data_IF_061468440900
#
_entry.id   IF_061468440900
#
_cell.length_a   1.000
_cell.length_b   1.000
_cell.length_c   1.000
_cell.angle_alpha   90.00
_cell.angle_beta   90.00
_cell.angle_gamma   90.00
#
_symmetry.space_group_name_H-M   'P 1'
#
loop_
_entity.id
_entity.type
_entity.pdbx_description
1 polymer ?
#
# COMPACT_ATOMS: atom_id res chain seq x y z
N UNK A 1 -13.20 9.94 -6.76
CA UNK A 1 -13.36 10.04 -5.04
C UNK A 1 -12.00 10.66 -4.54
N UNK A 2 -11.29 10.63 -4.98
CA UNK A 2 -10.01 11.20 -4.93
C UNK A 2 -10.42 12.86 -4.51
N UNK A 3 -11.09 13.34 -5.56
CA UNK A 3 -11.30 14.57 -5.59
C UNK A 3 -12.24 15.16 -4.64
N UNK A 4 -13.43 14.50 -4.19
CA UNK A 4 -14.66 14.08 -3.03
C UNK A 4 -13.46 14.52 -1.66
N UNK A 5 -12.73 13.56 -1.43
CA UNK A 5 -11.72 13.46 -0.57
C UNK A 5 -10.90 15.25 -0.20
N UNK A 6 -10.32 15.34 -1.07
CA UNK A 6 -9.73 16.79 -1.36
C UNK A 6 -10.94 17.74 -1.25
N UNK A 7 -11.70 17.96 -1.35
CA UNK A 7 -13.19 18.84 -1.32
C UNK A 7 -13.15 18.72 0.37
N UNK A 8 -13.32 17.72 0.74
CA UNK A 8 -13.98 17.68 2.43
C UNK A 8 -13.16 17.60 3.41
N UNK A 9 -11.65 17.34 2.88
CA UNK A 9 -10.39 16.89 3.78
C UNK A 9 -9.11 17.86 3.12
N UNK A 10 -9.09 18.73 3.09
CA UNK A 10 -7.81 19.81 1.63
C UNK A 10 -7.02 19.01 2.34
N UNK A 11 -6.25 19.05 4.02
CA UNK A 11 -5.30 19.10 4.26
C UNK A 11 -4.79 17.22 4.60
N UNK A 12 -5.65 16.78 4.28
CA UNK A 12 -5.55 15.03 4.34
C UNK A 12 -4.84 14.19 3.57
N UNK A 13 -3.31 13.60 3.76
CA UNK A 13 -2.64 13.07 3.12
C UNK A 13 -2.86 11.83 2.54
N UNK A 14 -3.73 11.86 1.31
CA UNK A 14 -3.96 10.70 0.14
C UNK A 14 -2.98 10.15 -0.25
N UNK A 15 -3.30 8.71 0.23
CA UNK A 15 -1.85 7.84 0.22
C UNK A 15 -2.43 6.48 -0.71
N UNK A 16 -1.50 5.78 -1.71
CA UNK A 16 -2.19 4.39 -2.36
C UNK A 16 -1.70 3.83 -1.12
N UNK A 17 -2.47 2.23 -1.38
CA UNK A 17 -1.68 1.34 -0.40
C UNK A 17 -0.60 0.20 -1.61
N UNK A 18 0.45 0.10 -1.07
CA UNK A 18 1.33 -0.44 -1.19
C UNK A 18 1.06 -1.98 -2.00
N UNK A 19 0.12 -2.69 -1.05
CA UNK A 19 -0.30 -4.00 -1.44
C UNK A 19 -0.80 -4.17 -2.77
N UNK A 20 -1.98 -3.17 -3.47
CA UNK A 20 -2.30 -2.92 -3.82
C UNK A 20 -1.39 -2.15 -5.33
N UNK A 21 -0.86 -1.35 -4.64
CA UNK A 21 0.41 -0.99 -5.87
C UNK A 21 0.83 -2.38 -6.93
N UNK A 22 1.42 -3.43 -5.83
CA UNK A 22 2.23 -4.39 -6.22
C UNK A 22 1.57 -5.67 -6.83
N UNK A 23 0.10 -6.03 -6.28
CA UNK A 23 -0.62 -6.51 -6.85
C UNK A 23 -1.26 -6.16 -8.69
N UNK A 24 -1.24 -4.25 -8.90
CA UNK A 24 -1.32 -4.22 -9.98
C UNK A 24 -0.28 -4.27 -10.81
N UNK A 25 0.85 -4.25 -10.62
CA UNK A 25 1.76 -4.77 -11.21
C UNK A 25 2.23 -6.36 -11.61
N UNK A 26 1.67 -6.78 -10.39
CA UNK A 26 1.68 -8.45 -11.26
C UNK A 26 0.48 -8.79 -11.92
N UNK A 27 -1.47 -7.96 -11.74
CA UNK A 27 -2.00 -7.96 -12.93
C UNK A 27 -1.49 -7.87 -13.91
N UNK A 28 -0.86 -6.51 -14.39
CA UNK A 28 -0.22 -6.42 -15.79
C UNK A 28 0.62 -7.72 -16.02
N UNK A 29 1.79 -8.02 -15.46
CA UNK A 29 2.34 -9.09 -15.91
C UNK A 29 1.63 -10.01 -16.33
N UNK A 30 0.43 -10.49 -15.84
CA UNK A 30 -0.58 -11.64 -16.08
C UNK A 30 -1.00 -11.34 -17.34
N UNK A 31 -1.75 -9.94 -17.55
CA UNK A 31 -2.28 -9.75 -18.54
C UNK A 31 -1.50 -9.41 -20.03
N UNK A 32 -0.24 -9.26 -19.69
CA UNK A 32 0.86 -9.04 -21.20
C UNK A 32 1.45 -10.32 -20.92
N UNK A 33 1.25 -11.69 -20.32
CA UNK A 33 1.77 -12.76 -20.69
C UNK A 33 2.96 -13.02 -20.13
N UNK A 34 3.44 -12.44 -19.06
CA UNK A 34 4.51 -12.50 -18.67
C UNK A 34 5.06 -13.23 -17.65
N UNK A 35 4.00 -14.03 -17.58
CA UNK A 35 4.27 -14.99 -16.07
C UNK A 35 4.92 -16.23 -16.01
N UNK A 36 5.38 -16.57 -17.45
CA UNK A 36 6.69 -17.87 -18.00
C UNK A 36 7.87 -16.93 -17.53
N UNK A 37 8.03 -15.66 -18.26
CA UNK A 37 8.98 -14.90 -18.50
C UNK A 37 9.74 -14.65 -16.92
N UNK A 38 8.92 -14.48 -15.87
CA UNK A 38 8.59 -13.57 -14.66
C UNK A 38 9.21 -14.49 -13.55
N UNK A 39 9.69 -16.01 -14.48
CA UNK A 39 9.99 -17.21 -13.59
C UNK A 39 12.24 -16.93 -13.62
N UNK A 40 12.61 -16.26 -14.61
CA UNK A 40 13.79 -16.07 -15.39
C UNK A 40 14.39 -14.79 -13.87
N UNK A 41 15.27 -15.24 -13.74
CA UNK A 41 16.13 -14.57 -12.51
C UNK A 41 16.31 -13.02 -12.83
N UNK A 42 16.69 -12.47 -14.28
CA UNK A 42 16.70 -11.32 -14.38
C UNK A 42 15.65 -10.39 -14.48
N UNK A 43 14.68 -11.01 -15.09
CA UNK A 43 12.76 -10.59 -14.93
C UNK A 43 12.96 -10.74 -14.10
N UNK A 44 12.66 -11.69 -12.95
CA UNK A 44 11.78 -12.01 -11.31
C UNK A 44 12.59 -10.41 -10.88
N UNK A 45 14.16 -10.10 -10.74
CA UNK A 45 14.57 -9.00 -10.12
C UNK A 45 14.29 -7.74 -11.21
N UNK A 46 14.19 -7.79 -11.89
CA UNK A 46 13.46 -6.36 -12.39
C UNK A 46 12.19 -6.48 -11.85
N UNK A 47 11.00 -7.11 -11.93
CA UNK A 47 9.62 -6.71 -11.48
C UNK A 47 9.85 -6.73 -10.38
N UNK A 48 10.75 -7.29 -9.34
CA UNK A 48 11.06 -6.84 -8.08
C UNK A 48 11.42 -5.78 -7.62
N UNK A 49 12.22 -4.59 -8.61
CA UNK A 49 12.47 -3.66 -9.06
C UNK A 49 11.29 -2.33 -8.58
N UNK A 50 10.74 -2.82 -9.79
CA UNK A 50 9.10 -2.36 -9.88
C UNK A 50 8.24 -2.07 -8.82
N UNK A 51 8.28 -3.42 -8.59
CA UNK A 51 7.45 -3.40 -6.63
C UNK A 51 8.34 -2.67 -5.51
N UNK A 52 9.47 -2.30 -6.04
CA UNK A 52 10.52 -1.57 -4.72
C UNK A 52 9.87 0.10 -4.90
N UNK A 53 9.62 -0.03 -6.04
CA UNK A 53 9.94 1.50 -6.27
C UNK A 53 9.04 2.96 -5.42
N UNK A 54 8.04 2.40 -4.94
CA UNK A 54 7.12 3.00 -3.52
C UNK A 54 7.92 3.18 -2.30
N UNK A 55 8.78 2.49 -2.20
CA UNK A 55 9.88 2.56 -1.04
C UNK A 55 11.13 2.90 -1.58
N UNK A 56 11.48 3.73 -2.27
CA UNK A 56 12.79 4.18 -2.79
C UNK A 56 12.94 5.77 -2.61
N UNK A 57 13.67 6.64 -2.31
CA UNK A 57 13.56 8.08 -2.46
C UNK A 57 12.83 8.35 -3.41
N UNK A 58 12.21 9.59 -3.54
CA UNK A 58 11.60 10.20 -4.43
C UNK A 58 12.76 10.84 -5.42
N UNK A 59 13.70 11.59 -4.91
CA UNK A 59 14.75 11.63 -6.50
C UNK A 59 15.11 10.99 -6.78
N UNK A 60 15.23 9.05 -6.61
CA UNK A 60 15.49 8.00 -6.72
C UNK A 60 15.03 7.49 -7.79
N UNK A 61 13.46 7.91 -8.06
CA UNK A 61 12.45 7.14 -8.79
C UNK A 61 12.41 6.94 -10.16
N UNK A 62 12.65 8.50 -11.03
CA UNK A 62 13.28 7.84 -12.26
C UNK A 62 14.45 7.75 -12.77
N UNK A 63 15.85 7.74 -12.07
CA UNK A 63 16.68 6.89 -12.38
C UNK A 63 16.24 5.62 -12.29
N UNK A 64 15.77 5.64 -11.55
CA UNK A 64 15.93 3.63 -10.76
C UNK A 64 14.86 2.98 -11.88
N UNK A 65 13.64 3.57 -12.49
CA UNK A 65 12.42 3.25 -13.45
C UNK A 65 13.69 3.75 -14.89
N UNK A 66 14.60 4.29 -15.11
CA UNK A 66 15.11 4.56 -16.90
C UNK A 66 16.02 3.22 -16.57
N UNK A 67 17.09 2.92 -15.30
CA UNK A 67 17.71 1.39 -15.28
C UNK A 67 16.98 0.41 -15.34
N UNK A 68 15.53 0.60 -14.72
CA UNK A 68 14.58 -0.94 -14.82
C UNK A 68 14.60 -0.96 -16.69
N UNK A 69 14.37 0.11 -16.81
CA UNK A 69 13.89 -0.11 -18.61
C UNK A 69 14.68 -0.57 -19.24
N UNK A 70 16.22 0.09 -19.49
CA UNK A 70 17.13 -0.21 -20.10
C UNK A 70 17.59 -1.53 -19.72
N UNK A 71 17.53 -2.23 -18.80
CA UNK A 71 17.85 -3.78 -18.32
C UNK A 71 16.60 -5.06 -18.80
N UNK A 72 15.39 -4.13 -19.07
CA UNK A 72 14.22 -4.91 -19.77
C UNK A 72 14.59 -4.43 -21.61
N UNK A 73 14.98 -3.57 -22.03
CA UNK A 73 15.06 -3.19 -23.48
C UNK A 73 15.90 -4.22 -23.94
N UNK A 74 15.32 -4.76 -25.28
CA UNK A 74 15.53 -5.71 -26.27
C UNK A 74 15.43 -7.17 -25.73
N UNK A 75 14.98 -7.21 -24.45
CA UNK A 75 14.62 -9.14 -23.65
C UNK A 75 13.19 -9.87 -24.69
N UNK A 76 12.12 -9.18 -24.29
CA UNK A 76 11.05 -9.59 -25.03
C UNK A 76 10.28 -8.26 -25.29
N UNK A 77 9.78 -7.80 -26.56
CA UNK A 77 8.41 -6.65 -26.90
C UNK A 77 7.09 -6.67 -25.91
N UNK A 78 6.79 -8.41 -25.37
CA UNK A 78 5.88 -7.67 -24.55
C UNK A 78 6.28 -6.90 -22.90
N UNK A 79 7.34 -7.10 -22.61
CA UNK A 79 8.25 -6.45 -21.60
C UNK A 79 7.70 -4.68 -21.30
N UNK A 80 7.53 -4.46 -23.07
CA UNK A 80 6.99 -3.06 -23.13
C UNK A 80 5.85 -2.84 -22.77
N UNK A 81 5.19 -3.53 -22.55
CA UNK A 81 3.52 -3.38 -22.01
C UNK A 81 3.59 -3.21 -20.41
N UNK A 82 4.72 -3.72 -20.12
CA UNK A 82 4.88 -3.66 -18.30
C UNK A 82 5.41 -1.90 -18.26
N UNK A 83 6.30 -2.24 -18.97
CA UNK A 83 7.35 -0.59 -18.80
C UNK A 83 6.34 0.74 -19.30
N UNK A 84 5.47 0.55 -19.92
CA UNK A 84 4.66 1.68 -20.50
C UNK A 84 3.39 1.67 -19.31
N UNK A 85 3.10 0.59 -19.23
CA UNK A 85 1.99 0.65 -18.11
C UNK A 85 2.92 1.77 -16.67
N UNK A 86 3.66 1.01 -16.56
CA UNK A 86 4.36 2.19 -15.01
C UNK A 86 4.24 3.22 -15.67
N UNK A 87 5.08 4.02 -16.82
CA UNK A 87 5.28 4.92 -16.94
C UNK A 87 4.50 5.72 -16.99
N UNK A 88 2.96 5.57 -17.65
CA UNK A 88 1.85 6.30 -17.34
C UNK A 88 0.73 6.24 -16.53
N UNK A 89 1.44 5.52 -15.93
CA UNK A 89 0.09 4.87 -14.42
C UNK A 89 0.88 5.72 -12.87
N UNK A 90 2.36 6.10 -13.22
CA UNK A 90 3.26 6.14 -11.69
C UNK A 90 4.09 6.89 -11.88
N UNK A 91 4.57 7.24 -13.51
CA UNK A 91 5.63 8.35 -13.50
C UNK A 91 5.69 9.32 -14.19
N UNK A 92 5.42 9.11 -15.93
CA UNK A 92 4.80 10.28 -16.68
C UNK A 92 3.41 10.88 -16.44
N UNK A 93 4.06 12.10 -16.05
CA UNK A 93 2.13 12.76 -15.93
C UNK A 93 0.98 12.29 -15.65
N UNK A 94 1.63 11.38 -14.78
CA UNK A 94 1.11 10.09 -14.05
C UNK A 94 -0.58 10.22 -13.59
N UNK A 95 -1.31 9.55 -13.72
CA UNK A 95 -2.25 9.17 -13.29
C UNK A 95 -2.51 9.22 -11.93
N UNK A 96 -1.54 8.96 -10.91
CA UNK A 96 -1.49 8.60 -9.73
C UNK A 96 -0.24 9.38 -9.72
N UNK A 97 -0.24 10.63 -8.58
CA UNK A 97 1.25 11.78 -8.44
C UNK A 97 2.13 10.55 -7.64
N UNK A 98 3.13 11.12 -7.90
CA UNK A 98 4.45 10.77 -7.01
C UNK A 98 4.11 10.28 -5.55
N UNK A 99 3.97 11.52 -5.24
CA UNK A 99 3.70 12.02 -3.53
C UNK A 99 2.53 10.79 -2.91
N UNK A 100 1.43 10.37 -3.82
CA UNK A 100 0.20 9.37 -3.54
C UNK A 100 0.62 8.08 -3.06
N UNK A 101 1.72 7.88 -4.32
CA UNK A 101 2.30 5.85 -4.31
C UNK A 101 3.42 6.09 -3.57
N UNK A 102 3.97 6.70 -3.56
CA UNK A 102 5.40 6.65 -2.66
C UNK A 102 5.48 6.87 -1.44
N UNK A 103 5.62 5.84 -0.35
CA UNK A 103 6.09 5.64 0.73
C UNK A 103 7.28 5.75 1.38
N UNK A 104 8.43 5.98 0.97
CA UNK A 104 9.49 6.36 1.40
C UNK A 104 9.48 7.41 3.07
N UNK A 105 8.67 8.28 3.03
CA UNK A 105 8.92 9.20 4.17
C UNK A 105 7.89 8.16 4.92
N UNK A 106 7.07 7.72 4.85
CA UNK A 106 6.18 6.58 5.90
C UNK A 106 6.42 5.90 6.17
N UNK A 107 7.51 5.49 6.07
CA UNK A 107 8.21 3.81 6.36
C UNK A 107 8.38 4.19 7.86
N UNK A 108 7.50 2.78 9.02
CA UNK A 108 8.11 3.13 10.26
C UNK A 108 6.82 3.93 10.68
N UNK A 109 6.55 5.47 10.16
CA UNK A 109 5.33 5.77 10.59
C UNK A 109 3.78 4.91 10.61
N UNK A 110 3.62 4.73 9.64
CA UNK A 110 2.51 4.09 9.15
C UNK A 110 1.96 2.93 8.65
N UNK A 111 1.12 1.99 8.52
CA UNK A 111 1.04 1.18 8.10
C UNK A 111 0.91 1.42 6.30
N UNK A 112 1.63 0.26 5.87
CA UNK A 112 1.49 0.66 4.18
C UNK A 112 0.45 -0.41 3.24
N UNK A 113 -0.04 -1.06 3.86
CA UNK A 113 -1.19 -1.55 3.70
C UNK A 113 -2.66 -1.34 4.29
N UNK A 114 -3.51 -1.46 4.03
CA UNK A 114 -5.35 -1.05 4.14
C UNK A 114 -5.76 -2.53 5.03
N UNK A 115 -5.21 -3.56 5.21
CA UNK A 115 -5.60 -4.97 5.61
C UNK A 115 -6.83 -4.72 7.28
N UNK A 116 -6.17 -3.27 8.12
CA UNK A 116 -6.77 -3.35 9.37
C UNK A 116 -7.90 -2.62 8.29
N UNK A 117 -8.03 -2.24 7.52
CA UNK A 117 -9.60 -0.85 7.32
C UNK A 117 -10.67 -1.84 6.80
N UNK A 118 -9.75 -3.26 5.85
CA UNK A 118 -10.29 -4.00 4.84
C UNK A 118 -11.16 -5.20 5.81
N UNK A 119 -10.20 -5.45 7.38
CA UNK A 119 -10.24 -6.17 8.28
C UNK A 119 -11.82 -6.02 9.28
N UNK A 120 -11.98 -4.65 9.18
CA UNK A 120 -12.69 -3.79 9.75
C UNK A 120 -14.06 -3.92 8.63
N UNK A 121 -14.11 -3.65 7.53
CA UNK A 121 -15.12 -3.63 6.46
C UNK A 121 -15.50 -4.96 6.20
N UNK A 122 -14.69 -6.00 6.36
CA UNK A 122 -14.90 -7.23 6.45
C UNK A 122 -16.05 -7.59 7.35
N UNK A 123 -15.52 -7.23 8.96
CA UNK A 123 -16.72 -7.12 10.20
C UNK A 123 -17.78 -6.32 9.65
N UNK A 124 -18.18 -5.45 9.90
CA UNK A 124 -19.03 -4.77 9.28
C UNK A 124 -20.08 -5.56 8.47
N UNK A 125 -19.92 -5.55 7.63
CA UNK A 125 -20.22 -6.42 5.75
C UNK A 125 -20.80 -7.38 6.52
N UNK A 126 -20.05 -8.28 7.57
CA UNK A 126 -20.14 -9.92 8.22
C UNK A 126 -21.68 -9.32 9.36
N UNK A 127 -21.66 -8.12 10.09
CA UNK A 127 -22.98 -7.90 10.89
C UNK A 127 -23.83 -7.37 10.36
N UNK A 128 -24.35 -6.92 9.27
CA UNK A 128 -25.11 -5.96 8.28
C UNK A 128 -25.44 -6.75 7.04
N UNK A 129 -26.73 -7.31 7.35
CA UNK A 129 -27.24 -8.23 6.34
C UNK A 129 -27.77 -7.09 4.62
N UNK A 130 -27.55 -8.10 4.09
CA UNK A 130 -28.07 -7.13 2.10
C UNK A 130 -28.91 -6.66 2.45
N UNK A 131 -28.98 -5.05 1.74
CA UNK A 131 -29.90 -4.22 2.14
C UNK A 131 -30.46 -4.06 3.60
N UNK A 132 -29.76 -3.54 4.41
CA UNK A 132 -30.66 -3.13 5.59
C UNK A 132 -30.97 -2.04 5.97
N UNK A 133 -32.09 -1.61 6.83
CA UNK A 133 -33.39 -0.66 6.78
C UNK A 133 -32.40 0.53 7.26
N UNK A 134 -32.53 1.29 7.01
CA UNK A 134 -31.27 2.90 7.65
C UNK A 134 -31.42 2.60 9.07
N UNK A 135 -32.35 1.96 10.26
CA UNK A 135 -32.28 2.15 11.71
C UNK A 135 -31.66 1.00 11.68
N UNK A 136 -31.42 -0.37 11.46
CA UNK A 136 -30.78 -1.90 11.39
C UNK A 136 -29.62 -0.73 11.00
N UNK A 137 -28.88 -0.55 9.86
CA UNK A 137 -27.83 0.20 9.62
C UNK A 137 -26.98 1.01 10.48
N UNK A 138 -28.36 2.11 11.15
CA UNK A 138 -27.54 2.78 11.97
C UNK A 138 -26.82 2.26 13.49
N UNK A 139 -27.70 1.41 13.52
CA UNK A 139 -27.39 0.56 15.08
C UNK A 139 -26.21 -0.42 15.27
N UNK A 140 -25.80 -0.68 13.11
CA UNK A 140 -24.48 -1.65 13.53
C UNK A 140 -23.41 -0.67 13.19
N UNK A 141 -23.84 0.47 12.65
CA UNK A 141 -22.84 1.15 12.12
C UNK A 141 -22.14 2.27 13.83
N UNK A 142 -23.10 2.33 14.44
CA UNK A 142 -22.74 2.74 15.91
C UNK A 142 -21.90 1.28 16.82
N UNK A 143 -22.83 0.07 17.02
CA UNK A 143 -21.99 -0.51 17.84
C UNK A 143 -20.70 -0.89 17.33
N UNK A 144 -20.52 -1.04 15.93
CA UNK A 144 -19.12 -1.36 15.67
C UNK A 144 -18.37 0.14 15.66
N UNK A 145 -18.37 1.64 16.13
CA UNK A 145 -17.64 2.65 16.36
C UNK A 145 -17.35 1.92 17.54
N UNK A 146 -18.22 2.12 18.67
CA UNK A 146 -17.94 1.81 20.29
C UNK A 146 -17.08 0.43 20.44
N UNK A 147 -17.46 -0.34 19.98
CA UNK A 147 -16.47 -1.72 19.47
C UNK A 147 -15.31 -1.21 19.46
N UNK A 148 -14.63 -0.27 18.17
CA UNK A 148 -12.96 0.06 18.08
C UNK A 148 -12.68 1.27 19.70
N UNK A 149 -13.53 2.20 19.96
CA UNK A 149 -13.28 3.05 20.95
C UNK A 149 -12.82 1.69 22.51
N UNK A 150 -13.54 1.08 22.44
CA UNK A 150 -13.26 0.20 23.51
C UNK A 150 -12.07 -0.65 23.40
N UNK A 151 -12.04 -1.25 21.97
CA UNK A 151 -10.44 -1.71 21.93
C UNK A 151 -9.29 -0.39 21.84
N UNK A 152 -9.25 0.54 21.58
CA UNK A 152 -8.18 1.90 21.74
C UNK A 152 -7.91 0.98 23.05
N UNK A 153 -8.71 1.82 23.36
CA UNK A 153 -9.10 1.83 25.80
C UNK A 153 -8.32 0.91 25.72
N UNK A 154 -8.82 -0.47 25.81
CA UNK A 154 -7.48 -1.55 26.08
C UNK A 154 -6.27 -1.87 25.84
N UNK A 155 -6.01 -1.48 24.52
CA UNK A 155 -4.85 -0.93 24.15
C UNK A 155 -3.93 -0.07 24.59
N UNK A 156 -4.48 1.20 24.94
CA UNK A 156 -3.89 2.30 25.98
C UNK A 156 -3.71 1.67 27.20
N UNK A 157 -4.34 0.59 27.95
CA UNK A 157 -3.86 -0.15 28.87
C UNK A 157 -3.07 -1.15 28.99
N UNK A 158 -2.66 -1.35 28.07
CA UNK A 158 -1.48 -2.78 27.35
C UNK A 158 -2.17 -3.88 27.91
N UNK A 159 -3.78 -3.70 27.82
CA UNK A 159 -4.51 -4.56 27.44
C UNK A 159 -4.80 -5.71 26.37
N UNK A 160 -4.21 -6.69 25.71
CA UNK A 160 -3.99 -6.98 24.77
C UNK A 160 -5.66 -7.24 23.78
N UNK A 161 -6.32 -6.61 22.97
CA UNK A 161 -7.70 -6.78 22.08
C UNK A 161 -7.53 -7.66 21.02
N UNK A 162 -6.26 -7.74 20.29
CA UNK A 162 -5.93 -7.64 19.14
C UNK A 162 -5.09 -8.80 19.00
N UNK A 163 -5.45 -9.46 17.61
CA UNK A 163 -4.57 -11.04 17.67
C UNK A 163 -2.99 -10.15 17.04
N UNK A 164 -1.82 -10.33 17.67
CA UNK A 164 -0.64 -10.02 17.01
C UNK A 164 -0.27 -10.16 15.97
N UNK A 165 0.23 -8.96 15.43
CA UNK A 165 0.56 -8.92 14.02
C UNK A 165 1.94 -10.28 13.44
N UNK A 166 1.99 -10.86 12.56
CA UNK A 166 2.89 -12.61 12.28
C UNK A 166 3.81 -11.76 12.19
N UNK A 167 5.09 -12.27 13.14
CA UNK A 167 6.12 -12.01 13.25
C UNK A 167 7.11 -11.57 12.23
N UNK A 168 6.42 -12.40 10.63
CA UNK A 168 7.25 -12.01 9.90
C UNK A 168 6.82 -10.93 9.06
N UNK A 169 6.22 -10.07 9.34
CA UNK A 169 5.82 -9.04 9.16
C UNK A 169 6.21 -7.62 9.99
N UNK A 170 6.32 -8.07 10.93
CA UNK A 170 7.07 -7.11 11.87
C UNK A 170 9.06 -7.20 11.54
N UNK A 171 8.80 -8.17 11.20
CA UNK A 171 10.72 -8.38 11.51
C UNK A 171 10.84 -7.86 9.46
N UNK A 172 9.97 -7.75 8.74
CA UNK A 172 9.96 -6.83 7.72
C UNK A 172 10.01 -5.65 7.61
N UNK A 173 9.15 -5.12 8.66
CA UNK A 173 8.66 -4.02 8.49
C UNK A 173 10.22 -3.22 9.25
N UNK A 174 10.94 -3.95 10.58
CA UNK A 174 12.35 -3.32 11.27
C UNK A 174 13.16 -3.51 10.35
N UNK A 175 13.59 -4.78 9.33
CA UNK A 175 14.29 -4.56 8.31
C UNK A 175 14.27 -3.30 7.11
N UNK A 176 13.34 -3.09 6.88
CA UNK A 176 12.52 -1.55 5.71
C UNK A 176 12.94 -0.49 6.68
N UNK A 177 12.65 -0.39 7.80
CA UNK A 177 13.02 0.88 8.85
C UNK A 177 14.80 1.31 9.07
N UNK A 178 15.58 -0.29 9.48
CA UNK A 178 16.97 0.02 9.40
C UNK A 178 17.67 0.14 8.37
N UNK A 179 17.22 -0.32 7.16
CA UNK A 179 17.78 -0.18 6.00
C UNK A 179 17.66 1.66 5.52
N UNK A 180 16.54 1.87 5.88
CA UNK A 180 16.12 3.45 5.86
C UNK A 180 17.19 4.14 5.95
N UNK A 181 17.06 3.92 7.59
CA UNK A 181 18.05 4.78 8.46
C UNK A 181 19.67 4.40 8.25
N UNK A 182 20.18 3.56 7.76
CA UNK A 182 21.50 3.60 7.21
C UNK A 182 21.33 3.96 5.90
N UNK A 183 20.77 4.03 4.72
CA UNK A 183 19.99 5.06 3.89
C UNK A 183 20.60 6.51 4.52
N UNK A 184 19.78 6.92 4.92
CA UNK A 184 19.97 8.12 5.29
C UNK A 184 21.19 9.02 5.58
N UNK A 185 21.95 7.98 6.08
CA UNK A 185 23.36 7.65 6.88
C UNK A 185 24.39 7.40 5.82
N UNK A 186 24.43 6.87 5.48
CA UNK A 186 25.78 6.45 4.25
C UNK A 186 25.51 7.11 3.20
N UNK A 187 23.79 7.49 2.45
CA UNK A 187 23.91 7.56 1.13
C UNK A 187 23.75 6.35 0.04
N UNK A 188 24.45 5.11 0.65
CA UNK A 188 24.50 4.15 -0.32
C UNK A 188 23.17 3.76 -0.61
N UNK A 189 22.90 4.17 -1.76
CA UNK A 189 20.90 3.35 -2.81
C UNK A 189 21.53 1.94 -2.68
N UNK A 190 22.63 1.56 -3.32
CA UNK A 190 22.80 0.71 -4.00
C UNK A 190 22.51 -0.45 -2.63
N UNK A 191 22.89 -0.30 -2.07
CA UNK A 191 22.60 -1.49 -0.62
C UNK A 191 21.17 -1.08 0.11
N UNK A 192 20.80 0.20 0.22
CA UNK A 192 19.04 0.17 0.06
C UNK A 192 18.07 -0.80 -0.70
N UNK A 193 18.72 -0.39 -2.28
CA UNK A 193 18.13 -1.02 -3.09
C UNK A 193 17.89 -2.68 -3.12
N UNK A 194 18.98 -2.65 -2.51
CA UNK A 194 19.30 -4.71 -2.58
C UNK A 194 18.41 -5.22 -1.31
N UNK A 195 18.35 -4.21 -0.23
CA UNK A 195 17.16 -4.60 0.71
C UNK A 195 16.02 -4.70 0.59
N UNK A 196 15.46 -3.38 -0.44
CA UNK A 196 14.29 -3.91 -0.79
C UNK A 196 13.78 -4.48 -1.91
N UNK A 197 14.71 -5.03 -3.11
CA UNK A 197 14.04 -6.28 -3.30
C UNK A 197 14.20 -7.42 -2.73
N UNK A 198 14.70 -7.84 -1.86
CA UNK A 198 14.81 -9.26 -1.12
C UNK A 198 13.02 -9.01 -0.45
N UNK A 199 12.84 -7.52 0.38
CA UNK A 199 11.38 -7.62 0.95
C UNK A 199 10.35 -7.59 -0.54
N UNK A 200 10.41 -6.85 -1.66
CA UNK A 200 9.96 -7.08 -2.65
C UNK A 200 9.51 -8.52 -3.13
N UNK A 201 10.59 -9.31 -3.37
CA UNK A 201 10.52 -10.63 -3.84
C UNK A 201 9.23 -11.32 -2.75
N UNK A 202 9.18 -10.62 -1.23
CA UNK A 202 8.29 -11.41 -0.37
C UNK A 202 6.86 -10.99 -0.85
N UNK A 203 6.79 -9.96 -1.44
CA UNK A 203 5.19 -9.52 -1.34
C UNK A 203 4.95 -10.00 -3.28
N UNK A 204 5.94 -9.99 -3.78
CA UNK A 204 5.48 -11.18 -5.42
C UNK A 204 5.03 -12.07 -4.64
N UNK A 205 5.58 -13.05 -4.15
CA UNK A 205 5.09 -14.21 -3.52
C UNK A 205 3.50 -14.44 -2.88
N UNK A 206 3.66 -13.30 -2.00
CA UNK A 206 2.35 -13.08 -1.63
C UNK A 206 1.01 -13.04 -2.19
N UNK A 207 1.20 -12.02 -3.48
CA UNK A 207 0.43 -11.72 -4.36
C UNK A 207 -0.07 -12.85 -5.44
N UNK A 208 1.26 -13.99 -5.93
CA UNK A 208 0.87 -14.75 -6.48
C UNK A 208 -0.38 -16.17 -5.80
N UNK A 209 0.11 -15.81 -4.78
CA UNK A 209 -1.00 -16.68 -4.43
C UNK A 209 -2.42 -16.30 -3.95
N UNK A 210 -2.83 -14.47 -4.07
CA UNK A 210 -3.85 -13.84 -3.66
C UNK A 210 -4.70 -14.09 -4.85
N UNK A 211 -5.93 -14.45 -4.50
CA UNK A 211 -7.15 -14.53 -5.38
C UNK A 211 -7.09 -12.94 -6.17
N UNK A 212 -7.22 -13.32 -7.28
CA UNK A 212 -7.89 -11.80 -7.84
C UNK A 212 -9.00 -11.34 -7.49
N UNK A 213 -8.73 -10.35 -6.45
CA UNK A 213 -9.92 -9.40 -5.95
C UNK A 213 -10.31 -8.72 -7.22
N UNK A 214 -11.77 -9.43 -6.93
CA UNK A 214 -12.81 -8.54 -8.09
C UNK A 214 -12.97 -6.62 -8.04
N UNK A 215 -12.60 -6.17 -9.11
CA UNK A 215 -12.63 -5.02 -9.13
C UNK A 215 -11.14 -4.26 -9.36
N UNK A 216 -11.32 -3.66 -10.79
CA UNK A 216 -10.01 -2.65 -11.31
C UNK A 216 -10.45 -1.39 -10.81
N UNK A 217 -11.83 -1.08 -10.19
CA UNK A 217 -11.66 0.38 -9.90
C UNK A 217 -11.61 1.12 -8.34
N UNK A 218 -12.28 0.00 -7.62
CA UNK A 218 -12.03 0.20 -6.36
C UNK A 218 -11.38 -0.01 -5.40
N UNK A 219 -10.99 0.70 -4.80
CA UNK A 219 -9.82 0.66 -3.61
C UNK A 219 -8.38 0.89 -4.00
N UNK A 220 -8.32 2.39 -4.12
CA UNK A 220 -6.79 3.14 -4.09
C UNK A 220 -6.12 3.72 -3.14
N UNK A 221 -7.09 3.85 -2.20
CA UNK A 221 -6.78 5.15 -1.23
C UNK A 221 -6.97 4.70 0.27
N UNK A 222 -5.60 4.66 0.78
CA UNK A 222 -5.65 4.80 2.28
C UNK A 222 -6.04 6.51 2.79
N UNK A 223 -7.28 7.07 3.02
CA UNK A 223 -7.01 8.40 3.48
C UNK A 223 -6.45 8.22 4.87
N UNK A 224 -5.57 8.96 5.06
CA UNK A 224 -5.19 8.90 6.23
C UNK A 224 -5.44 10.47 7.25
N UNK A 225 -6.42 9.94 8.33
CA UNK A 225 -6.49 10.69 8.76
C UNK A 225 -5.82 11.11 10.00
N UNK A 226 -5.52 11.97 10.16
CA UNK A 226 -4.71 12.56 11.47
C UNK A 226 -5.41 12.99 12.50
N UNK A 227 -5.65 12.24 13.73
CA UNK A 227 -6.42 12.24 14.97
C UNK A 227 -7.06 13.50 15.77
N UNK A 228 -6.17 14.84 14.86
CA UNK A 228 -6.02 16.09 15.68
C UNK A 228 -7.80 16.77 15.23
N UNK A 229 -8.42 16.80 14.80
CA UNK A 229 -9.88 17.34 14.52
C UNK A 229 -11.13 16.63 15.51
N UNK A 230 -10.85 15.00 15.34
CA UNK A 230 -12.01 14.17 16.43
C UNK A 230 -11.78 14.89 18.06
N UNK A 231 -11.07 15.13 18.55
CA UNK A 231 -10.86 15.93 20.02
C UNK A 231 -11.51 17.11 20.02
N UNK A 232 -11.63 17.71 18.67
CA UNK A 232 -12.58 19.34 18.78
C UNK A 232 -13.87 19.27 18.49
N UNK A 233 -14.60 17.65 17.72
CA UNK A 233 -16.02 17.49 18.13
C UNK A 233 -16.51 17.36 19.54
N UNK A 234 -15.24 16.72 20.45
CA UNK A 234 -15.61 16.64 21.78
C UNK A 234 -16.31 18.27 22.59
N UNK A 235 -15.48 19.48 22.08
CA UNK A 235 -15.90 20.51 22.51
C UNK A 235 -17.05 21.38 21.85
N UNK A 236 -17.73 20.70 20.94
CA UNK A 236 -19.11 21.64 20.43
C UNK A 236 -20.25 20.81 20.79
N UNK A 237 -20.48 19.84 21.59
CA UNK A 237 -21.18 19.25 21.84
C UNK A 237 -21.79 18.97 23.58
N UNK A 238 -21.16 20.12 24.26
CA UNK A 238 -21.22 20.69 25.79
C UNK A 238 -21.64 22.17 25.39
#
# INVERSE_FOLDING_TARGET
MINAINDIFPHALVKGCHFHYAQNIWKKVKKSNLVTLSKEENICRQIANIVALPLIPPNEVYNSTEKIIDELCDYDSKLYKLTDYVLKNYIDDARFSLHMWNHFDTIGERPRTNNHLEGYHRQLNARVRTHPDLWTWFNEVKSSGESVICRYELEQAQKRTTRPRKAKYTQDDNKLMLAKTKYIQDEDFDAYQKTLRAVSHRYIHVIKDAKDSIDEEYFFFVIYFFIKYFFQFKLLIT
#
